data_IF_628055547017
#
_entry.id   IF_628055547017
#
_cell.length_a   1.000
_cell.length_b   1.000
_cell.length_c   1.000
_cell.angle_alpha   90.00
_cell.angle_beta   90.00
_cell.angle_gamma   90.00
#
_symmetry.space_group_name_H-M   'P 1'
#
loop_
_entity.id
_entity.type
_entity.pdbx_description
1 polymer ?
#
# COMPACT_ATOMS: atom_id res chain seq x y z
N UNK A 1 12.48 -9.31 3.41
CA UNK A 1 12.54 -8.93 2.14
C UNK A 1 11.67 -10.59 1.39
N UNK A 2 12.04 -11.75 1.79
CA UNK A 2 11.61 -12.52 1.84
C UNK A 2 10.20 -12.98 1.24
N UNK A 3 9.31 -12.34 2.24
CA UNK A 3 7.92 -12.18 1.96
C UNK A 3 7.43 -11.36 1.24
N UNK A 4 8.22 -10.46 0.35
CA UNK A 4 8.25 -9.55 -0.65
C UNK A 4 8.01 -10.69 -1.66
N UNK A 5 9.24 -11.66 -1.57
CA UNK A 5 9.38 -12.34 -3.42
C UNK A 5 8.46 -13.51 -3.21
N UNK A 6 8.01 -14.27 -2.28
CA UNK A 6 6.62 -15.01 -2.44
C UNK A 6 5.19 -15.22 -2.38
N UNK A 7 4.67 -15.37 -3.25
CA UNK A 7 3.20 -15.25 -3.71
C UNK A 7 2.62 -16.51 -2.09
N UNK A 8 1.79 -15.00 -1.51
CA UNK A 8 1.04 -15.66 -0.41
C UNK A 8 1.60 -15.90 0.81
N UNK A 9 2.79 -15.23 0.53
CA UNK A 9 3.42 -15.62 1.93
C UNK A 9 3.68 -14.00 2.79
N UNK A 10 3.18 -14.30 4.25
CA UNK A 10 3.12 -12.88 4.69
C UNK A 10 3.64 -13.21 6.26
N UNK A 11 4.97 -12.67 6.62
CA UNK A 11 5.11 -12.41 7.90
C UNK A 11 4.36 -11.61 8.77
N UNK A 12 3.16 -11.39 8.41
CA UNK A 12 2.25 -10.66 9.30
C UNK A 12 1.20 -12.01 9.84
N UNK A 13 1.15 -11.93 10.96
CA UNK A 13 -0.23 -12.86 11.34
C UNK A 13 -1.43 -12.87 11.00
N UNK A 14 -2.03 -13.54 10.80
CA UNK A 14 -3.78 -13.28 10.55
C UNK A 14 -4.28 -12.58 11.89
N UNK A 15 -4.98 -11.24 12.05
CA UNK A 15 -5.72 -10.74 12.75
C UNK A 15 -4.84 -9.71 13.33
N UNK A 16 -3.87 -9.55 13.49
CA UNK A 16 -3.01 -8.39 14.15
C UNK A 16 -2.44 -7.36 13.36
N UNK A 17 -2.48 -7.85 11.64
CA UNK A 17 -2.20 -6.75 10.91
C UNK A 17 -2.71 -6.63 9.55
N UNK A 18 -2.91 -5.58 8.84
CA UNK A 18 -3.54 -5.46 7.08
C UNK A 18 -2.79 -6.17 6.91
N UNK A 19 -2.95 -7.04 5.77
CA UNK A 19 -2.69 -7.24 4.40
C UNK A 19 -1.73 -8.35 4.93
N UNK A 20 -2.21 -9.68 5.37
CA UNK A 20 -1.48 -10.96 5.77
C UNK A 20 -1.61 -11.80 4.27
N UNK A 21 -2.27 -11.71 3.05
CA UNK A 21 -2.27 -12.10 1.92
C UNK A 21 -1.35 -12.40 0.89
N UNK A 22 -0.42 -11.73 1.44
CA UNK A 22 1.01 -11.08 0.42
C UNK A 22 0.13 -10.35 -1.13
N UNK A 23 -0.65 -10.35 -1.21
CA UNK A 23 -1.25 -10.03 -2.69
C UNK A 23 -1.23 -8.68 -3.09
N UNK A 24 -1.41 -7.62 -1.83
CA UNK A 24 -1.66 -6.18 -1.71
C UNK A 24 -0.50 -5.45 -2.06
N UNK A 25 0.79 -5.82 -1.65
CA UNK A 25 1.85 -5.16 -2.05
C UNK A 25 2.23 -5.12 -3.87
N UNK A 26 1.71 -6.28 -4.23
CA UNK A 26 2.32 -6.90 -5.87
C UNK A 26 1.17 -5.63 -6.69
N UNK A 27 0.36 -5.77 -6.17
CA UNK A 27 -0.43 -4.97 -7.48
C UNK A 27 -0.07 -3.53 -7.46
N UNK A 28 0.93 -3.02 -6.95
CA UNK A 28 2.33 -1.63 -7.50
C UNK A 28 2.58 -2.09 -8.98
N UNK A 29 3.01 -3.46 -9.13
CA UNK A 29 3.59 -3.78 -10.38
C UNK A 29 2.24 -3.03 -11.90
N UNK A 30 1.27 -2.65 -11.39
CA UNK A 30 -0.22 -2.68 -12.48
C UNK A 30 0.72 -1.17 -12.38
N UNK A 31 1.16 -0.46 -12.10
CA UNK A 31 1.31 1.26 -12.07
C UNK A 31 3.09 1.74 -11.96
N UNK A 32 3.96 0.33 -11.60
CA UNK A 32 5.41 0.90 -11.46
C UNK A 32 6.01 0.28 -12.45
N UNK A 33 6.92 0.44 -12.99
CA UNK A 33 8.18 -0.21 -13.69
C UNK A 33 9.40 -0.46 -12.42
N UNK A 34 9.78 0.49 -11.46
CA UNK A 34 10.83 0.04 -10.71
C UNK A 34 9.86 0.21 -9.26
N UNK A 35 10.87 -0.50 -8.31
CA UNK A 35 10.41 -0.19 -6.93
C UNK A 35 11.32 0.24 -6.42
N UNK A 36 12.10 0.64 -5.78
CA UNK A 36 13.40 1.13 -4.12
C UNK A 36 12.66 0.81 -3.56
N UNK A 37 12.93 0.01 -2.69
CA UNK A 37 12.61 0.00 -1.02
C UNK A 37 13.90 0.05 0.11
N UNK A 38 13.76 1.34 1.17
CA UNK A 38 14.49 1.73 2.06
C UNK A 38 14.24 1.66 3.21
N UNK A 39 14.81 0.44 4.04
CA UNK A 39 14.38 0.60 5.28
C UNK A 39 15.14 -0.15 6.60
N UNK A 40 15.12 0.97 7.29
CA UNK A 40 16.16 -0.06 7.96
C UNK A 40 17.83 0.16 7.49
N UNK A 41 18.57 -0.94 7.55
CA UNK A 41 19.42 -0.76 7.24
C UNK A 41 19.59 -1.51 5.27
N UNK A 42 18.75 -1.70 5.26
CA UNK A 42 17.92 -2.27 4.00
C UNK A 42 17.69 -1.30 2.45
N UNK A 43 18.74 -1.45 1.19
CA UNK A 43 18.48 -0.06 0.47
C UNK A 43 18.07 -1.45 -0.98
N UNK A 44 16.92 -1.91 -1.54
CA UNK A 44 17.08 -2.73 -2.40
C UNK A 44 16.03 -2.16 -3.50
N UNK A 45 16.30 -2.77 -4.81
CA UNK A 45 15.53 -2.01 -5.97
C UNK A 45 15.50 -3.24 -6.40
N UNK A 46 13.85 -3.52 -7.09
CA UNK A 46 13.23 -4.17 -8.12
C UNK A 46 12.83 -3.66 -9.20
N UNK A 47 13.01 -4.18 -10.23
CA UNK A 47 13.53 -3.77 -11.26
C UNK A 47 13.37 -5.40 -12.43
N UNK A 48 12.48 -5.55 -13.04
CA UNK A 48 12.00 -6.66 -14.34
C UNK A 48 13.46 -6.51 -15.70
N UNK A 49 14.12 -5.21 -16.00
CA UNK A 49 15.51 -5.24 -16.82
C UNK A 49 16.68 -5.69 -16.00
N UNK A 50 16.44 -5.31 -14.78
CA UNK A 50 18.08 -5.94 -14.07
C UNK A 50 17.43 -7.40 -13.67
N UNK A 51 16.24 -7.75 -13.17
CA UNK A 51 16.47 -9.49 -13.16
C UNK A 51 16.43 -10.44 -13.71
N UNK A 52 15.96 -9.69 -15.51
CA UNK A 52 16.17 -10.23 -16.55
C UNK A 52 17.55 -10.68 -16.83
N UNK A 53 18.65 -9.88 -16.76
CA UNK A 53 19.92 -9.28 -16.97
C UNK A 53 20.79 -10.23 -16.08
N UNK A 54 20.07 -10.26 -14.47
CA UNK A 54 21.02 -11.21 -13.44
C UNK A 54 20.69 -12.40 -14.61
N UNK A 55 19.21 -13.08 -14.40
CA UNK A 55 19.37 -13.83 -14.94
C UNK A 55 19.78 -14.88 -16.08
N UNK A 56 20.14 -14.06 -17.01
CA UNK A 56 20.85 -14.29 -18.07
C UNK A 56 22.17 -14.44 -17.87
N UNK A 57 23.07 -13.36 -17.31
CA UNK A 57 23.93 -13.08 -16.70
C UNK A 57 24.36 -14.52 -15.83
N UNK A 58 23.62 -14.97 -14.77
CA UNK A 58 23.83 -16.01 -14.18
C UNK A 58 24.17 -17.55 -15.44
N UNK A 59 23.10 -17.55 -16.55
CA UNK A 59 23.23 -19.32 -17.14
C UNK A 59 24.39 -18.65 -18.11
N UNK A 60 24.61 -17.15 -18.64
CA UNK A 60 26.28 -17.21 -19.49
C UNK A 60 27.15 -17.33 -18.48
N UNK A 61 27.73 -17.25 -17.15
CA UNK A 61 28.46 -17.53 -16.48
C UNK A 61 28.80 -19.35 -15.63
N UNK A 62 27.98 -19.73 -15.11
CA UNK A 62 27.61 -21.37 -14.61
C UNK A 62 28.06 -22.08 -15.60
N UNK A 63 28.20 -21.87 -17.16
CA UNK A 63 28.43 -22.80 -17.73
C UNK A 63 28.91 -23.00 -19.37
N UNK A 64 29.28 -24.42 -19.48
CA UNK A 64 29.71 -25.10 -20.84
C UNK A 64 28.44 -25.73 -20.93
N UNK A 65 26.95 -25.65 -20.34
CA UNK A 65 25.51 -26.75 -20.38
C UNK A 65 25.33 -26.22 -22.48
N UNK A 66 25.22 -27.66 -22.62
CA UNK A 66 24.69 -27.48 -23.91
C UNK A 66 23.12 -26.71 -24.51
N UNK A 67 22.41 -26.86 -23.17
CA UNK A 67 20.94 -26.30 -22.98
C UNK A 67 21.45 -24.39 -22.64
N UNK A 68 22.03 -23.82 -22.45
CA UNK A 68 22.98 -22.58 -22.19
C UNK A 68 21.60 -22.10 -23.09
N UNK A 69 21.95 -21.85 -24.88
CA UNK A 69 21.63 -21.63 -26.03
C UNK A 69 19.94 -21.96 -25.90
N UNK A 70 19.82 -22.51 -25.72
CA UNK A 70 18.24 -23.10 -25.71
C UNK A 70 17.09 -22.17 -24.16
N UNK A 71 18.01 -22.21 -23.30
CA UNK A 71 17.36 -21.49 -21.81
C UNK A 71 17.29 -20.24 -22.06
N UNK A 72 18.36 -19.46 -22.84
CA UNK A 72 18.64 -17.97 -23.10
C UNK A 72 17.78 -17.33 -24.34
N UNK A 73 17.35 -18.50 -25.21
CA UNK A 73 16.37 -18.54 -25.85
C UNK A 73 14.82 -18.54 -25.69
N UNK A 74 14.55 -19.25 -24.58
CA UNK A 74 13.46 -19.21 -23.54
C UNK A 74 13.45 -17.90 -22.93
N UNK A 75 14.34 -17.33 -22.31
CA UNK A 75 14.15 -16.23 -21.03
C UNK A 75 13.50 -15.26 -22.44
N UNK A 76 14.24 -14.92 -23.33
CA UNK A 76 14.18 -13.83 -24.27
C UNK A 76 13.34 -13.77 -24.73
N UNK A 77 12.23 -14.79 -24.84
CA UNK A 77 10.82 -15.07 -25.81
C UNK A 77 9.47 -14.57 -24.20
N UNK A 78 10.13 -14.87 -23.08
CA UNK A 78 9.53 -14.48 -22.43
C UNK A 78 9.30 -14.15 -20.79
N UNK A 79 10.22 -12.84 -21.72
CA UNK A 79 11.31 -11.63 -20.75
C UNK A 79 9.91 -10.30 -20.17
N UNK A 80 8.68 -10.58 -20.77
CA UNK A 80 7.39 -10.03 -20.13
C UNK A 80 7.08 -10.64 -18.84
N UNK A 81 6.96 -11.90 -18.93
CA UNK A 81 6.57 -13.08 -18.16
C UNK A 81 7.44 -13.11 -16.78
N UNK A 82 8.69 -12.04 -16.62
CA UNK A 82 9.68 -12.53 -15.02
C UNK A 82 9.15 -11.47 -14.75
N UNK A 83 8.88 -12.00 -13.40
CA UNK A 83 8.38 -11.33 -12.40
C UNK A 83 9.45 -10.30 -11.56
N UNK A 84 9.23 -8.99 -11.46
CA UNK A 84 9.88 -8.16 -11.30
C UNK A 84 10.85 -8.15 -9.68
N UNK A 85 9.45 -8.97 -9.07
CA UNK A 85 9.81 -9.11 -7.24
C UNK A 85 10.39 -10.07 -7.05
N UNK A 86 11.60 -10.84 -7.86
CA UNK A 86 11.93 -12.24 -7.20
C UNK A 86 12.78 -11.87 -6.63
N UNK A 87 13.94 -11.01 -7.74
CA UNK A 87 15.63 -10.79 -7.39
C UNK A 87 15.32 -9.26 -6.79
N UNK A 88 15.61 -8.41 -5.78
CA UNK A 88 15.99 -7.50 -5.29
C UNK A 88 17.83 -7.34 -5.56
N UNK A 89 17.97 -6.18 -5.96
CA UNK A 89 19.33 -5.84 -5.92
C UNK A 89 19.67 -4.60 -5.12
N UNK A 90 20.85 -4.72 -4.31
CA UNK A 90 21.29 -3.69 -3.57
C UNK A 90 21.28 -2.29 -4.90
N UNK A 91 21.52 -1.00 -4.00
CA UNK A 91 21.21 0.18 -4.81
C UNK A 91 21.92 0.81 -3.70
N UNK A 92 22.92 2.12 -4.01
CA UNK A 92 23.06 3.66 -2.99
C UNK A 92 22.50 4.18 -3.75
N UNK A 93 22.49 5.40 -2.97
CA UNK A 93 20.93 6.73 -3.13
C UNK A 93 21.73 7.66 -4.10
N UNK A 94 22.72 7.69 -4.41
CA UNK A 94 23.60 8.26 -5.62
C UNK A 94 22.90 7.58 -6.85
N UNK A 95 22.88 6.62 -6.88
CA UNK A 95 22.37 5.73 -8.35
C UNK A 95 20.63 6.51 -8.70
N UNK A 96 20.04 7.20 -7.62
CA UNK A 96 18.82 7.85 -7.84
C UNK A 96 19.18 8.67 -8.57
N UNK A 97 18.12 9.40 -9.77
CA UNK A 97 17.67 11.01 -9.61
C UNK A 97 17.91 11.97 -8.65
N UNK A 98 18.42 13.08 -8.42
CA UNK A 98 18.85 14.06 -7.89
C UNK A 98 17.94 14.57 -7.08
N UNK A 99 16.60 14.80 -7.40
CA UNK A 99 15.12 15.39 -6.90
C UNK A 99 14.88 13.95 -6.39
N UNK A 100 15.10 13.02 -6.43
CA UNK A 100 14.70 11.48 -5.92
C UNK A 100 15.31 11.27 -4.72
N UNK A 101 16.34 11.48 -4.61
CA UNK A 101 18.01 11.08 -3.67
C UNK A 101 17.46 12.53 -2.62
N UNK A 102 17.51 13.51 -3.02
CA UNK A 102 17.04 14.57 -1.74
C UNK A 102 15.79 14.41 -1.37
N UNK A 103 14.69 13.89 -2.17
CA UNK A 103 13.36 13.78 -1.03
C UNK A 103 13.79 12.68 0.19
N UNK A 104 13.85 11.52 -0.60
CA UNK A 104 14.60 10.58 0.21
C UNK A 104 15.49 11.07 1.45
N UNK A 105 16.37 11.75 1.49
CA UNK A 105 16.83 12.26 2.09
C UNK A 105 16.01 12.81 3.59
N UNK A 106 15.14 13.73 2.71
CA UNK A 106 14.45 14.71 3.59
C UNK A 106 13.63 13.78 4.53
N UNK A 107 13.21 12.97 3.75
CA UNK A 107 12.77 11.67 4.76
C UNK A 107 13.07 11.26 5.85
N UNK A 108 13.84 10.48 5.28
CA UNK A 108 15.22 9.81 6.12
C UNK A 108 15.58 10.78 7.71
N UNK A 109 15.75 12.21 6.85
CA UNK A 109 15.62 13.07 8.05
C UNK A 109 15.16 13.91 9.40
N UNK A 110 13.74 13.22 9.03
CA UNK A 110 12.46 13.24 9.25
C UNK A 110 11.69 11.85 9.77
N UNK A 111 13.00 10.62 10.09
CA UNK A 111 12.82 9.79 10.49
C UNK A 111 11.94 8.80 10.64
N UNK A 112 11.30 8.77 9.26
CA UNK A 112 11.14 7.64 8.19
C UNK A 112 11.58 6.43 8.02
N UNK A 113 10.90 5.49 9.11
CA UNK A 113 11.56 3.80 8.97
C UNK A 113 12.03 3.47 7.78
N UNK A 114 10.45 3.57 6.92
CA UNK A 114 10.51 2.79 5.51
C UNK A 114 9.87 3.62 4.54
N UNK A 115 10.57 3.34 3.24
CA UNK A 115 10.90 4.73 2.19
C UNK A 115 10.38 3.28 1.00
N UNK A 116 8.81 4.15 0.39
CA UNK A 116 8.96 3.10 -1.06
C UNK A 116 8.54 3.93 -2.00
N UNK A 117 9.79 4.03 -3.08
CA UNK A 117 9.73 4.94 -4.49
C UNK A 117 9.40 4.23 -5.37
N UNK A 118 8.85 4.30 -5.92
CA UNK A 118 7.48 3.79 -6.86
C UNK A 118 7.72 4.75 -8.54
N UNK A 119 8.42 4.01 -9.49
CA UNK A 119 8.49 5.10 -10.72
C UNK A 119 7.32 4.82 -11.90
N UNK A 120 6.83 5.33 -11.60
CA UNK A 120 5.51 5.07 -13.10
C UNK A 120 5.62 4.75 -14.15
N UNK A 121 5.10 3.29 -15.03
CA UNK A 121 5.73 2.85 -15.93
C UNK A 121 4.53 3.65 -16.62
N UNK A 122 5.30 4.78 -17.74
CA UNK A 122 4.78 5.30 -18.94
C UNK A 122 4.56 4.75 -19.98
N UNK A 123 5.02 3.45 -20.37
CA UNK A 123 4.65 2.87 -21.33
C UNK A 123 3.69 1.51 -21.59
N UNK A 124 2.87 0.91 -20.57
CA UNK A 124 2.72 -0.25 -20.02
C UNK A 124 1.64 0.12 -19.91
N UNK A 125 0.69 1.22 -19.84
CA UNK A 125 -0.82 2.02 -19.28
C UNK A 125 -1.80 0.62 -20.19
N UNK A 126 -2.13 -0.42 -19.47
CA UNK A 126 -3.17 -1.02 -20.01
C UNK A 126 -4.52 -0.58 -19.36
N UNK A 127 -4.79 0.38 -19.79
CA UNK A 127 -5.59 1.67 -18.92
C UNK A 127 -5.73 2.93 -18.51
N UNK A 128 -6.61 3.59 -18.16
CA UNK A 128 -6.17 5.17 -18.10
C UNK A 128 -5.40 5.63 -17.00
N UNK A 129 -4.15 5.00 -16.54
CA UNK A 129 -3.74 5.48 -15.23
C UNK A 129 -2.82 6.21 -14.79
N UNK A 130 -3.19 7.28 -15.64
CA UNK A 130 -2.11 8.03 -15.47
C UNK A 130 -1.68 9.04 -13.71
N UNK A 131 -1.49 9.97 -13.99
CA UNK A 131 -0.44 10.88 -12.77
C UNK A 131 -2.06 11.43 -12.03
N UNK A 132 -2.91 11.59 -13.00
CA UNK A 132 -3.95 12.72 -12.66
C UNK A 132 -5.12 11.38 -11.42
N UNK A 133 -5.34 10.04 -12.32
CA UNK A 133 -6.05 9.04 -11.89
C UNK A 133 -5.59 8.45 -9.99
N UNK A 134 -3.77 8.20 -9.98
CA UNK A 134 -3.73 7.81 -9.45
C UNK A 134 -3.65 9.01 -7.70
N UNK A 135 -3.95 10.33 -8.37
CA UNK A 135 -4.15 11.68 -7.48
C UNK A 135 -5.54 11.66 -7.15
N UNK A 136 -6.14 11.62 -8.35
CA UNK A 136 -7.68 11.40 -8.27
C UNK A 136 -8.57 10.05 -6.68
N UNK A 137 -7.52 8.79 -7.02
CA UNK A 137 -7.52 8.01 -6.31
C UNK A 137 -7.28 8.34 -4.71
N UNK A 138 -6.16 9.12 -4.82
CA UNK A 138 -5.41 9.49 -3.31
C UNK A 138 -6.45 10.48 -2.71
N UNK A 139 -6.92 11.59 -3.06
CA UNK A 139 -7.77 12.77 -2.82
C UNK A 139 -9.32 12.11 -2.63
N UNK A 140 -9.71 11.16 -2.97
CA UNK A 140 -10.96 10.16 -3.01
C UNK A 140 -10.77 9.51 -1.31
N UNK A 141 -9.80 9.95 -0.55
CA UNK A 141 -9.71 8.78 0.41
C UNK A 141 -10.26 9.80 1.45
N UNK A 142 -11.24 8.73 2.66
CA UNK A 142 -12.15 9.33 3.43
C UNK A 142 -11.80 9.20 4.94
N UNK A 143 -12.90 9.86 5.94
CA UNK A 143 -12.49 9.83 7.18
C UNK A 143 -12.59 8.63 7.76
N UNK A 144 -13.77 7.49 6.74
CA UNK A 144 -13.68 6.12 7.31
C UNK A 144 -12.72 4.88 6.36
N UNK A 145 -12.48 5.26 5.49
CA UNK A 145 -10.96 4.50 5.36
C UNK A 145 -10.17 4.75 6.43
N UNK A 146 -9.93 5.94 6.77
CA UNK A 146 -9.12 5.71 8.24
C UNK A 146 -9.19 5.42 9.48
N UNK A 147 -10.68 5.38 9.85
CA UNK A 147 -11.19 5.03 10.90
C UNK A 147 -10.78 4.01 11.58
N UNK A 148 -10.75 3.09 10.75
CA UNK A 148 -10.54 1.64 11.05
C UNK A 148 -9.06 0.74 11.11
N UNK A 149 -7.87 1.77 10.81
CA UNK A 149 -6.74 1.31 10.88
C UNK A 149 -6.18 1.77 12.21
N UNK A 150 -6.25 0.73 13.00
CA UNK A 150 -5.71 0.49 14.40
C UNK A 150 -4.31 1.01 14.83
N UNK A 151 -3.49 0.68 14.15
CA UNK A 151 -2.04 1.57 13.86
C UNK A 151 -1.57 2.74 13.39
N UNK A 152 -2.74 3.53 12.46
CA UNK A 152 -2.02 4.93 11.74
C UNK A 152 -2.86 5.81 12.47
N UNK A 153 -1.67 6.37 12.74
CA UNK A 153 -2.22 8.21 13.76
C UNK A 153 -2.55 8.77 12.67
N UNK A 154 -1.67 8.77 12.10
CA UNK A 154 -1.63 10.39 10.80
C UNK A 154 -1.44 9.66 9.05
N UNK A 155 -1.97 10.17 8.21
CA UNK A 155 -1.80 9.94 6.92
C UNK A 155 -1.39 11.45 5.98
N UNK A 156 -0.50 11.75 5.53
CA UNK A 156 0.04 13.08 4.59
C UNK A 156 0.04 12.98 3.15
N UNK A 157 -0.86 13.53 2.44
CA UNK A 157 -0.45 12.61 0.87
C UNK A 157 -0.16 14.29 0.38
N UNK A 158 1.13 14.53 0.08
CA UNK A 158 1.58 15.43 -0.02
C UNK A 158 1.54 15.37 -1.79
N UNK A 159 1.63 16.39 -2.55
CA UNK A 159 1.44 16.64 -4.38
C UNK A 159 2.74 18.17 -4.40
N UNK A 160 3.79 17.60 -4.48
CA UNK A 160 4.77 18.33 -4.83
C UNK A 160 4.97 19.68 -6.26
N UNK A 161 4.14 18.69 -7.23
CA UNK A 161 3.76 19.70 -8.62
C UNK A 161 2.91 20.57 -8.20
N UNK A 162 1.71 20.52 -6.91
CA UNK A 162 0.46 20.90 -6.55
C UNK A 162 0.21 21.39 -5.26
N UNK A 163 1.24 21.92 -4.20
CA UNK A 163 0.90 21.77 -3.09
C UNK A 163 -0.24 22.49 -2.43
N UNK A 164 -1.21 22.94 -2.76
CA UNK A 164 -2.35 23.41 -2.72
C UNK A 164 -3.12 22.10 -2.44
N UNK A 165 -2.71 21.07 -3.33
CA UNK A 165 -3.90 20.08 -3.31
C UNK A 165 -3.60 18.71 -2.20
N UNK A 166 -2.65 19.20 -1.00
CA UNK A 166 -1.68 18.39 -0.36
C UNK A 166 -3.36 18.29 0.93
N UNK A 167 -3.02 17.38 1.66
CA UNK A 167 -3.93 16.84 2.70
C UNK A 167 -3.72 16.06 3.43
N UNK A 168 -3.74 15.89 4.81
CA UNK A 168 -3.56 15.31 5.24
C UNK A 168 -4.87 14.26 6.54
N UNK A 169 -4.72 13.61 6.98
CA UNK A 169 -5.70 13.03 8.20
C UNK A 169 -4.62 13.00 9.44
N UNK A 170 -5.74 13.33 10.79
CA UNK A 170 -5.21 13.13 11.73
C UNK A 170 -6.53 11.88 12.12
N UNK A 171 -5.49 10.84 13.08
CA UNK A 171 -6.77 9.96 13.93
C UNK A 171 -6.68 9.77 15.24
N UNK A 172 -7.36 10.66 16.00
CA UNK A 172 -7.07 10.52 17.86
C UNK A 172 -8.07 9.19 18.03
N UNK A 173 -7.50 8.93 19.15
CA UNK A 173 -8.18 7.57 19.88
C UNK A 173 -8.37 7.86 21.25
N UNK A 174 -9.61 8.02 22.01
CA UNK A 174 -10.09 8.41 23.27
C UNK A 174 -11.43 7.13 23.80
N UNK A 175 -10.70 6.23 24.03
CA UNK A 175 -11.06 5.00 24.59
C UNK A 175 -11.95 4.66 23.40
N UNK A 176 -13.89 4.36 23.55
CA UNK A 176 -13.97 3.81 22.22
C UNK A 176 -14.52 4.89 21.41
N UNK A 177 -14.27 6.53 21.35
CA UNK A 177 -13.95 7.39 20.55
C UNK A 177 -13.03 7.17 19.80
N UNK A 178 -13.08 7.64 18.17
CA UNK A 178 -12.69 8.18 17.43
C UNK A 178 -12.72 9.16 16.82
N UNK A 179 -11.68 10.56 16.74
CA UNK A 179 -11.98 11.26 16.04
C UNK A 179 -10.75 11.59 14.67
N UNK A 180 -11.54 12.02 13.84
CA UNK A 180 -10.83 12.29 12.43
C UNK A 180 -10.90 13.79 11.90
N UNK A 181 -9.63 14.05 11.56
CA UNK A 181 -9.47 15.46 10.98
C UNK A 181 -8.68 15.43 9.81
N UNK A 182 -9.32 16.24 9.46
CA UNK A 182 -8.35 16.63 7.57
C UNK A 182 -8.31 17.82 7.49
N UNK A 183 -6.79 18.29 7.13
CA UNK A 183 -6.03 19.32 6.77
C UNK A 183 -5.81 19.51 5.40
N UNK A 184 -5.87 20.64 4.61
CA UNK A 184 -6.77 21.75 4.57
C UNK A 184 -7.76 21.60 5.44
N UNK A 185 -8.55 22.41 6.22
CA UNK A 185 -10.51 22.73 6.47
C UNK A 185 -9.83 22.42 7.98
N UNK A 186 -11.41 22.48 8.31
CA UNK A 186 -11.76 22.15 10.17
C UNK A 186 -12.59 20.88 9.67
N UNK A 187 -12.98 20.81 8.82
CA UNK A 187 -13.50 18.86 8.78
C UNK A 187 -13.03 17.66 10.01
N UNK A 188 -13.59 18.10 10.80
CA UNK A 188 -13.87 16.68 11.97
C UNK A 188 -15.12 15.84 12.17
N UNK A 189 -14.96 14.79 12.06
CA UNK A 189 -15.48 13.65 12.02
C UNK A 189 -15.28 12.70 13.61
N UNK A 190 -16.55 12.70 14.55
CA UNK A 190 -16.37 11.69 15.51
C UNK A 190 -17.22 10.93 15.82
N UNK A 191 -16.57 9.98 16.06
CA UNK A 191 -17.10 8.10 15.69
C UNK A 191 -16.69 7.95 17.08
N UNK A 192 -18.02 6.47 17.72
CA UNK A 192 -18.46 5.31 18.58
C UNK A 192 -17.90 4.12 18.08
N UNK A 193 -16.73 3.45 18.51
CA UNK A 193 -16.36 2.52 17.82
C UNK A 193 -16.70 1.48 18.97
N UNK A 194 -17.47 0.61 18.63
CA UNK A 194 -17.79 -0.69 19.63
C UNK A 194 -16.70 -2.09 18.65
N UNK A 195 -16.26 -2.52 19.33
CA UNK A 195 -15.20 -3.63 19.21
C UNK A 195 -16.30 -5.12 19.59
N UNK A 196 -16.29 -5.99 18.80
CA UNK A 196 -16.92 -7.35 19.11
C UNK A 196 -16.33 -8.24 18.91
N UNK A 197 -16.00 -9.54 19.63
CA UNK A 197 -15.32 -10.69 19.37
C UNK A 197 -16.18 -11.79 18.31
N UNK A 198 -15.45 -11.84 17.47
CA UNK A 198 -16.32 -12.95 16.07
C UNK A 198 -15.86 -14.30 16.44
N UNK A 199 -16.49 -15.26 17.30
CA UNK A 199 -16.02 -16.85 16.89
C UNK A 199 -15.82 -17.34 15.88
N UNK A 200 -14.58 -17.35 15.44
CA UNK A 200 -13.77 -18.07 14.29
C UNK A 200 -13.70 -19.60 14.62
N UNK A 201 -14.50 -20.47 13.21
CA UNK A 201 -14.15 -21.54 13.46
C UNK A 201 -13.11 -22.34 13.51
N UNK A 202 -12.13 -21.85 13.55
CA UNK A 202 -10.16 -21.76 13.68
C UNK A 202 -9.97 -21.67 15.36
N UNK A 203 -11.28 -21.26 16.69
CA UNK A 203 -10.93 -20.75 17.83
C UNK A 203 -10.48 -19.78 17.79
N UNK A 204 -9.62 -18.94 16.62
CA UNK A 204 -9.41 -18.06 16.66
C UNK A 204 -10.35 -16.52 17.15
N UNK A 205 -10.48 -15.86 17.99
CA UNK A 205 -11.21 -14.54 18.19
C UNK A 205 -10.27 -13.57 17.42
N UNK A 206 -11.57 -13.07 16.39
CA UNK A 206 -11.30 -12.18 15.76
C UNK A 206 -12.01 -11.17 16.07
N UNK A 207 -11.86 -9.70 15.65
CA UNK A 207 -12.67 -8.52 16.23
C UNK A 207 -12.94 -7.66 15.49
N UNK A 208 -14.33 -7.98 15.28
CA UNK A 208 -15.51 -6.71 14.31
C UNK A 208 -15.51 -5.38 15.03
N UNK A 209 -15.77 -4.67 14.09
CA UNK A 209 -15.67 -3.15 14.88
C UNK A 209 -17.13 -2.32 13.72
N UNK A 210 -17.75 -1.77 14.66
CA UNK A 210 -19.10 -1.15 14.48
C UNK A 210 -18.83 -0.04 14.68
N UNK A 211 -19.04 1.51 13.64
CA UNK A 211 -18.78 2.54 14.44
C UNK A 211 -20.30 3.46 13.79
N UNK A 212 -20.67 4.39 14.60
CA UNK A 212 -21.42 5.36 14.54
C UNK A 212 -20.83 6.57 14.41
N UNK A 213 -21.17 7.35 13.48
CA UNK A 213 -20.88 8.83 13.23
C UNK A 213 -21.35 9.56 14.11
N UNK A 214 -21.14 10.63 14.98
CA UNK A 214 -21.91 11.01 16.31
C UNK A 214 -21.88 13.06 15.77
N UNK A 215 -23.05 12.94 15.99
CA UNK A 215 -23.65 14.60 15.86
C UNK A 215 -23.03 15.79 16.66
N UNK A 216 -22.92 16.88 16.81
CA UNK A 216 -22.74 17.87 17.38
C UNK A 216 -22.83 17.73 19.19
N UNK A 217 -24.41 17.32 18.91
CA UNK A 217 -25.16 16.94 20.16
C UNK A 217 -24.08 15.24 21.02
N UNK A 218 -23.23 15.00 20.42
CA UNK A 218 -23.01 13.14 20.69
C UNK A 218 -23.51 12.63 20.58
N UNK A 219 -24.86 12.67 19.95
CA UNK A 219 -25.85 11.38 19.07
C UNK A 219 -25.61 10.70 18.13
N UNK A 220 -25.72 9.58 17.60
CA UNK A 220 -25.44 8.57 16.58
C UNK A 220 -26.15 9.06 15.69
N UNK A 221 -25.09 9.26 14.69
CA UNK A 221 -26.31 9.12 13.44
C UNK A 221 -26.20 8.34 12.32
N UNK A 222 -28.25 8.03 11.68
CA UNK A 222 -27.64 7.15 10.69
C UNK A 222 -26.48 7.69 9.53
N UNK A 223 -26.22 6.19 9.55
CA UNK A 223 -24.96 5.98 8.26
C UNK A 223 -25.94 6.22 6.77
N UNK A 224 -25.10 7.00 5.54
CA UNK A 224 -26.31 7.25 4.60
C UNK A 224 -26.21 5.64 3.46
N UNK A 225 -26.88 5.58 3.01
CA UNK A 225 -27.25 4.45 2.20
C UNK A 225 -25.79 3.62 1.28
N UNK A 226 -24.53 4.93 1.23
CA UNK A 226 -23.88 4.67 0.64
C UNK A 226 -22.39 3.96 1.45
N UNK A 227 -22.38 4.52 2.57
CA UNK A 227 -22.04 4.15 3.70
C UNK A 227 -22.24 2.63 4.48
N UNK A 228 -22.99 2.40 4.38
CA UNK A 228 -23.68 0.99 4.71
C UNK A 228 -23.00 -0.17 4.28
N UNK A 229 -21.59 0.04 4.25
CA UNK A 229 -20.83 -1.24 3.67
C UNK A 229 -19.74 -1.85 4.78
N UNK A 230 -19.42 -3.54 4.46
CA UNK A 230 -18.24 -3.78 5.27
C UNK A 230 -17.42 -3.54 5.04
N UNK A 231 -16.26 -3.07 6.13
CA UNK A 231 -15.42 -3.03 5.77
C UNK A 231 -13.88 -3.90 6.29
N UNK A 232 -12.96 -4.17 5.44
CA UNK A 232 -11.56 -5.27 5.50
C UNK A 232 -10.69 -4.95 5.23
N UNK A 233 -10.53 -3.03 5.91
CA UNK A 233 -9.63 -2.26 6.35
C UNK A 233 -10.55 -1.15 4.64
N UNK A 234 -10.62 -1.56 3.73
CA UNK A 234 -11.25 -0.82 2.69
C UNK A 234 -12.76 -1.28 2.19
N UNK A 235 -13.40 -0.25 1.77
CA UNK A 235 -14.81 -0.72 1.69
C UNK A 235 -15.11 -2.09 0.82
N UNK A 236 -15.81 -2.32 1.43
CA UNK A 236 -16.39 -3.49 0.17
C UNK A 236 -17.49 -3.43 -0.64
N UNK A 237 -17.23 -2.44 -1.13
CA UNK A 237 -18.49 -1.17 -1.86
C UNK A 237 -19.36 -2.14 -3.21
N UNK A 238 -19.03 -3.84 -2.87
CA UNK A 238 -20.16 -4.73 -3.55
C UNK A 238 -20.57 -5.09 -2.24
N UNK A 239 -20.90 -5.30 -1.09
CA UNK A 239 -21.25 -5.36 0.48
C UNK A 239 -22.14 -4.74 0.84
N UNK A 240 -23.17 -4.04 0.73
CA UNK A 240 -24.04 -3.40 1.36
C UNK A 240 -25.21 -4.34 2.30
N UNK A 241 -24.48 -4.04 4.11
CA UNK A 241 -25.31 -4.48 4.88
C UNK A 241 -26.69 -4.31 5.12
N UNK A 242 -27.33 -2.89 4.60
CA UNK A 242 -28.52 -2.18 4.93
C UNK A 242 -28.75 -1.60 6.26
N UNK A 243 -27.60 -1.90 7.39
CA UNK A 243 -28.06 -1.42 8.29
C UNK A 243 -27.44 0.08 8.39
N UNK A 244 -28.04 1.14 9.86
CA UNK A 244 -27.98 2.17 9.81
C UNK A 244 -26.33 2.55 10.15
N UNK A 245 -25.28 2.18 10.22
CA UNK A 245 -24.04 1.98 10.74
C UNK A 245 -22.86 1.63 9.93
N UNK A 246 -21.48 2.22 9.90
CA UNK A 246 -20.05 1.98 9.20
C UNK A 246 -19.43 0.62 10.06
#
# INVERSE_FOLDING_TARGET
IESISRLGESTKKSGEYIGNKGIGFRSIYQICNRLWLISGGYQVRYEGHHTYKAICDHFVQENASPDKDRCLDYINRHKSKIPMLKIGFWFEIDELPENVADIITELQKADYDTILVLERNENNLSGNVDRAFIWDRLASLGEKEILFLDTLCEVHCRNVTAPEKSFSFALERQGDMRIVRKTPGQDKWEFLVFPFPIPDIAQKTQKAQIAFLLDAAKHPCPAGSADRVFYTFYPAVRENHGFPFF
#
